data_IF_513386791738
#
_entry.id   IF_513386791738
#
_cell.length_a   1.000
_cell.length_b   1.000
_cell.length_c   1.000
_cell.angle_alpha   90.00
_cell.angle_beta   90.00
_cell.angle_gamma   90.00
#
_symmetry.space_group_name_H-M   'P 1'
#
loop_
_entity.id
_entity.type
_entity.pdbx_description
1 polymer ?
#
# COMPACT_ATOMS: atom_id res chain seq x y z
N UNK A 1 -47.22 -62.70 37.65
CA UNK A 1 -46.35 -61.91 36.92
C UNK A 1 -45.89 -60.61 36.90
N UNK A 2 -46.38 -59.17 37.02
CA UNK A 2 -46.70 -58.12 36.12
C UNK A 2 -44.79 -57.51 35.55
N UNK A 3 -44.52 -57.14 34.61
CA UNK A 3 -43.31 -56.75 34.20
C UNK A 3 -43.73 -55.08 34.37
N UNK A 4 -43.41 -54.26 34.69
CA UNK A 4 -43.08 -53.08 35.15
C UNK A 4 -42.26 -52.41 34.06
N UNK A 5 -42.97 -51.68 32.97
CA UNK A 5 -42.04 -51.10 32.00
C UNK A 5 -41.33 -49.69 32.05
N UNK A 6 -40.57 -49.36 32.56
CA UNK A 6 -39.82 -47.94 32.85
C UNK A 6 -39.76 -47.28 31.62
N UNK A 7 -40.66 -46.29 31.59
CA UNK A 7 -40.30 -45.13 30.32
C UNK A 7 -39.09 -43.95 30.87
N UNK A 8 -37.85 -44.46 30.23
CA UNK A 8 -36.80 -43.68 30.16
C UNK A 8 -37.11 -42.58 29.25
N UNK A 9 -37.57 -40.84 29.82
CA UNK A 9 -37.78 -40.30 29.47
C UNK A 9 -35.80 -39.08 28.88
N UNK A 10 -35.68 -39.38 27.41
CA UNK A 10 -34.07 -38.69 27.31
C UNK A 10 -34.87 -37.14 26.80
N UNK A 11 -34.52 -36.13 28.37
CA UNK A 11 -34.53 -35.01 27.81
C UNK A 11 -33.34 -34.43 26.87
N UNK A 12 -33.36 -34.13 25.94
CA UNK A 12 -32.78 -33.30 25.07
C UNK A 12 -32.22 -31.97 25.70
N UNK A 13 -31.06 -31.61 25.86
CA UNK A 13 -30.39 -30.25 26.59
C UNK A 13 -29.72 -30.05 25.22
N UNK A 14 -30.86 -28.71 24.18
CA UNK A 14 -29.97 -27.96 23.23
C UNK A 14 -29.17 -26.95 24.20
N UNK A 15 -28.45 -27.58 24.25
CA UNK A 15 -27.06 -26.21 24.52
C UNK A 15 -27.05 -24.94 23.17
N UNK A 16 -27.88 -24.36 23.94
CA UNK A 16 -27.79 -22.86 23.04
C UNK A 16 -26.02 -22.13 23.15
N UNK A 17 -24.94 -22.97 22.05
CA UNK A 17 -23.64 -21.81 22.64
C UNK A 17 -24.34 -20.70 21.75
N UNK A 18 -24.64 -19.67 22.56
CA UNK A 18 -24.24 -18.27 22.25
C UNK A 18 -22.90 -18.74 21.30
N UNK A 19 -23.09 -18.41 20.27
CA UNK A 19 -21.98 -17.64 19.22
C UNK A 19 -21.45 -16.36 20.00
N UNK A 20 -20.57 -16.36 20.57
CA UNK A 20 -19.74 -15.07 21.08
C UNK A 20 -19.75 -14.09 19.82
N UNK A 21 -19.90 -13.11 19.44
CA UNK A 21 -20.08 -12.21 18.33
C UNK A 21 -18.06 -12.24 17.95
N UNK A 22 -18.04 -12.97 16.79
CA UNK A 22 -16.13 -12.54 17.01
C UNK A 22 -15.75 -11.55 16.61
N UNK A 23 -15.48 -10.50 17.40
CA UNK A 23 -14.47 -9.52 17.08
C UNK A 23 -13.30 -9.83 16.37
N UNK A 24 -13.25 -8.95 15.35
CA UNK A 24 -11.80 -9.48 14.95
C UNK A 24 -11.12 -8.25 14.21
N UNK A 25 -10.12 -8.04 13.92
CA UNK A 25 -9.10 -6.93 13.56
C UNK A 25 -8.18 -7.54 12.87
N UNK A 26 -7.65 -6.54 11.29
CA UNK A 26 -6.80 -7.19 10.01
C UNK A 26 -6.47 -5.28 10.70
N UNK A 27 -4.93 -5.62 10.83
CA UNK A 27 -4.14 -4.03 10.29
C UNK A 27 -3.35 -4.40 9.23
N UNK A 28 -3.55 -3.09 8.58
CA UNK A 28 -2.97 -3.14 7.43
C UNK A 28 -2.10 -1.56 7.27
N UNK A 29 -0.73 -1.78 6.96
CA UNK A 29 0.09 -0.75 6.78
C UNK A 29 0.40 0.02 5.17
N UNK A 30 -0.11 0.77 5.15
CA UNK A 30 -0.26 1.35 3.89
C UNK A 30 1.52 2.28 3.91
N UNK A 31 2.32 2.14 2.65
CA UNK A 31 3.74 2.94 2.56
C UNK A 31 3.19 3.75 1.07
N UNK A 32 4.04 4.32 0.82
CA UNK A 32 4.34 5.70 -0.52
C UNK A 32 4.94 5.02 -1.28
N UNK A 33 5.50 5.99 -2.43
CA UNK A 33 6.37 5.17 -3.52
C UNK A 33 7.98 4.84 -2.88
N UNK A 34 8.49 4.10 -3.52
CA UNK A 34 9.24 2.72 -3.26
C UNK A 34 10.13 2.52 -4.16
N UNK A 35 11.47 3.75 -4.73
CA UNK A 35 12.13 2.82 -5.73
C UNK A 35 13.24 2.03 -4.80
N UNK A 36 12.98 0.90 -5.17
CA UNK A 36 14.30 0.02 -4.95
C UNK A 36 15.40 0.38 -5.87
N UNK A 37 15.77 1.18 -6.53
CA UNK A 37 17.36 1.07 -7.10
C UNK A 37 17.52 2.19 -7.68
N UNK A 38 18.61 2.05 -8.65
CA UNK A 38 18.85 3.65 -9.37
C UNK A 38 18.29 4.01 -10.56
N UNK A 39 18.83 4.92 -10.68
CA UNK A 39 18.38 5.74 -12.21
C UNK A 39 19.46 4.65 -13.20
N UNK A 40 19.18 4.69 -14.59
CA UNK A 40 19.62 3.28 -15.33
C UNK A 40 21.21 4.49 -15.57
N UNK A 41 21.29 5.65 -15.45
CA UNK A 41 22.25 6.44 -15.98
C UNK A 41 23.27 6.67 -14.91
N UNK A 42 22.88 6.40 -13.74
CA UNK A 42 23.83 6.78 -12.25
C UNK A 42 24.71 5.51 -12.18
N UNK A 43 24.02 4.27 -12.87
CA UNK A 43 24.38 2.90 -12.29
C UNK A 43 26.19 2.51 -12.26
N UNK A 44 26.89 3.46 -12.89
CA UNK A 44 27.94 3.65 -12.44
C UNK A 44 28.77 4.77 -11.62
N UNK A 45 27.66 5.55 -11.04
CA UNK A 45 28.25 6.24 -9.95
C UNK A 45 28.54 5.73 -8.49
N UNK A 46 29.49 6.50 -7.98
CA UNK A 46 30.32 5.76 -6.34
C UNK A 46 28.92 5.70 -5.82
N UNK A 47 28.03 6.80 -5.47
CA UNK A 47 27.21 7.31 -4.44
C UNK A 47 25.57 6.88 -5.28
N UNK A 48 25.10 5.52 -4.74
CA UNK A 48 23.86 5.17 -5.44
C UNK A 48 23.54 4.04 -4.60
N UNK A 49 21.84 4.51 -4.60
CA UNK A 49 21.12 3.64 -3.67
C UNK A 49 21.97 2.01 -4.26
N UNK A 50 22.38 1.59 -5.01
CA UNK A 50 22.79 -0.02 -5.71
C UNK A 50 24.34 0.51 -4.47
N UNK A 51 24.85 1.05 -4.31
CA UNK A 51 26.17 1.11 -4.04
C UNK A 51 25.69 0.76 -2.30
N UNK A 52 25.18 1.79 -1.58
CA UNK A 52 24.63 1.75 -0.52
C UNK A 52 23.58 0.53 0.39
N UNK A 53 23.10 -0.06 -0.54
CA UNK A 53 22.47 -1.34 -0.19
C UNK A 53 23.94 -2.61 -0.15
N UNK A 54 24.41 -2.39 -1.23
CA UNK A 54 25.96 -3.44 -0.74
C UNK A 54 26.72 -3.08 0.11
N UNK A 55 26.79 -2.05 0.61
CA UNK A 55 27.65 -1.95 1.90
C UNK A 55 26.81 -2.03 3.23
N UNK A 56 25.40 -1.62 3.37
CA UNK A 56 24.81 -1.43 4.51
C UNK A 56 23.90 -2.69 4.68
N UNK A 57 23.72 -3.61 3.33
CA UNK A 57 22.43 -4.50 3.38
C UNK A 57 21.17 -4.20 2.92
N UNK A 58 20.47 -5.52 2.66
CA UNK A 58 18.96 -5.09 2.38
C UNK A 58 18.26 -4.11 3.57
N UNK A 59 18.32 -4.42 4.98
CA UNK A 59 17.37 -4.27 5.99
C UNK A 59 17.87 -2.67 6.55
N UNK A 60 18.65 -2.34 5.43
CA UNK A 60 19.24 -0.45 5.49
C UNK A 60 17.92 0.16 5.39
N UNK A 61 17.16 0.41 4.56
CA UNK A 61 16.28 1.06 3.97
C UNK A 61 15.22 1.49 4.78
N UNK A 62 14.57 0.14 5.59
CA UNK A 62 13.53 0.41 6.70
C UNK A 62 14.28 0.44 8.01
N UNK A 63 15.20 -0.09 8.59
CA UNK A 63 15.64 -0.11 9.82
C UNK A 63 15.33 1.00 10.75
N UNK A 64 14.66 2.21 10.27
CA UNK A 64 14.11 3.33 11.21
C UNK A 64 12.70 3.33 11.60
N UNK A 65 12.19 2.40 10.58
CA UNK A 65 10.98 2.76 10.40
C UNK A 65 9.79 1.35 10.41
N UNK A 66 11.01 0.12 10.31
CA UNK A 66 10.65 -1.27 10.62
C UNK A 66 9.29 -1.41 11.53
N UNK A 67 9.32 -1.43 12.61
CA UNK A 67 7.90 -1.64 13.75
C UNK A 67 6.72 -1.61 12.75
N UNK A 68 6.33 -0.62 12.13
CA UNK A 68 4.54 -0.83 12.36
C UNK A 68 4.61 -1.60 11.01
N UNK A 69 5.46 -2.04 9.95
CA UNK A 69 5.80 -3.16 8.73
C UNK A 69 5.68 -4.73 9.30
N UNK A 70 6.30 -4.65 10.52
CA UNK A 70 6.62 -5.98 10.90
C UNK A 70 5.95 -6.59 12.51
N UNK A 71 4.89 -5.65 12.53
CA UNK A 71 4.12 -5.89 13.79
C UNK A 71 2.18 -5.94 12.92
N UNK A 72 2.28 -5.17 12.06
CA UNK A 72 1.19 -5.89 11.32
C UNK A 72 0.57 -7.42 10.66
N UNK A 73 -0.56 -6.91 9.88
CA UNK A 73 -0.90 -8.36 9.40
C UNK A 73 -0.56 -8.14 7.96
N UNK A 74 -0.21 -7.40 7.52
CA UNK A 74 -0.17 -7.26 6.10
C UNK A 74 0.10 -5.54 5.61
N UNK A 75 1.22 -5.41 4.99
CA UNK A 75 1.62 -4.30 4.66
C UNK A 75 1.66 -4.12 2.91
N UNK A 76 1.42 -2.42 2.73
CA UNK A 76 1.48 -2.45 1.08
C UNK A 76 2.19 -1.21 0.86
N UNK A 77 2.79 -1.29 -0.36
CA UNK A 77 4.11 0.34 -1.25
C UNK A 77 3.42 -0.03 -2.14
N UNK A 78 3.94 1.15 -2.94
CA UNK A 78 3.57 1.64 -4.23
C UNK A 78 5.56 1.17 -4.40
N UNK A 79 5.53 -0.44 -5.65
CA UNK A 79 6.89 -0.56 -6.12
C UNK A 79 7.19 0.20 -7.58
N UNK A 80 7.89 1.28 -7.50
CA UNK A 80 7.92 2.22 -8.42
C UNK A 80 9.15 2.16 -9.19
N UNK A 81 9.21 1.40 -10.30
CA UNK A 81 10.41 0.68 -11.06
C UNK A 81 10.23 -0.41 -11.40
N UNK A 82 11.74 -1.15 -12.11
CA UNK A 82 11.30 -2.19 -12.36
C UNK A 82 12.92 -3.12 -11.41
N UNK A 83 12.63 -4.28 -11.06
CA UNK A 83 13.73 -5.40 -10.76
C UNK A 83 14.29 -6.37 -11.63
N UNK A 84 15.26 -6.02 -12.24
CA UNK A 84 16.06 -7.19 -13.36
C UNK A 84 17.42 -6.74 -13.29
N UNK A 85 17.88 -7.61 -13.42
CA UNK A 85 19.28 -7.84 -14.22
C UNK A 85 19.74 -6.97 -15.42
N UNK A 86 20.69 -6.25 -15.22
CA UNK A 86 20.74 -5.80 -16.73
C UNK A 86 20.06 -5.44 -17.14
N UNK A 87 20.14 -4.30 -18.65
CA UNK A 87 19.09 -2.76 -19.04
C UNK A 87 18.77 -2.98 -20.51
N UNK A 88 18.25 -4.68 -20.33
CA UNK A 88 17.66 -5.32 -21.93
C UNK A 88 15.96 -4.10 -21.73
N UNK A 89 15.76 -4.10 -22.95
CA UNK A 89 14.59 -3.65 -23.13
C UNK A 89 14.06 -1.87 -22.70
N UNK A 90 15.47 -1.44 -22.40
CA UNK A 90 15.74 0.16 -21.40
C UNK A 90 14.86 1.02 -22.59
N UNK A 91 13.88 2.04 -21.77
CA UNK A 91 13.19 3.28 -22.77
C UNK A 91 14.11 4.25 -22.48
N UNK A 92 14.95 4.12 -23.34
CA UNK A 92 16.15 5.01 -23.70
C UNK A 92 15.29 6.70 -24.06
N UNK A 93 14.27 6.77 -24.28
CA UNK A 93 13.60 8.47 -24.27
C UNK A 93 12.88 9.01 -22.81
N UNK A 94 13.07 8.10 -21.89
CA UNK A 94 12.11 8.51 -21.30
C UNK A 94 13.01 8.97 -20.11
N UNK A 95 12.79 10.51 -19.75
CA UNK A 95 13.69 11.19 -18.89
C UNK A 95 14.32 10.43 -17.45
N UNK A 96 13.74 10.24 -16.69
CA UNK A 96 14.12 9.11 -15.58
C UNK A 96 13.37 7.54 -15.61
N UNK A 97 14.57 6.74 -15.87
CA UNK A 97 13.90 5.61 -15.73
C UNK A 97 14.84 4.53 -14.28
N UNK A 98 14.34 3.72 -13.44
CA UNK A 98 14.58 3.37 -12.31
C UNK A 98 14.60 1.78 -12.18
N UNK A 99 15.88 0.97 -12.21
CA UNK A 99 16.21 -0.21 -11.70
C UNK A 99 16.85 -0.80 -11.16
N UNK A 100 16.27 -1.52 -10.01
CA UNK A 100 16.91 -2.64 -9.11
C UNK A 100 17.31 -3.89 -9.36
N UNK A 101 18.12 -4.19 -8.76
CA UNK A 101 18.87 -5.71 -9.08
C UNK A 101 17.65 -6.56 -8.26
N UNK A 102 17.05 -8.21 -8.80
CA UNK A 102 16.13 -9.03 -8.85
C UNK A 102 16.31 -8.79 -6.85
N UNK A 103 18.02 -9.18 -6.51
CA UNK A 103 17.67 -9.73 -5.08
C UNK A 103 17.38 -8.90 -4.29
N UNK A 104 16.52 -7.21 -4.48
CA UNK A 104 15.97 -6.10 -3.51
C UNK A 104 14.90 -6.75 -3.46
N UNK A 105 14.01 -7.46 -3.39
CA UNK A 105 13.00 -8.08 -3.17
C UNK A 105 13.39 -8.48 -1.68
N UNK A 106 14.50 -8.82 -1.46
CA UNK A 106 15.15 -9.32 -0.17
C UNK A 106 14.86 -7.72 1.23
N UNK A 107 14.66 -6.47 0.66
CA UNK A 107 14.51 -5.70 1.48
C UNK A 107 12.78 -5.72 2.13
N UNK A 108 11.87 -5.89 0.82
CA UNK A 108 11.07 -6.42 1.18
C UNK A 108 10.91 -7.15 2.64
N UNK A 109 11.51 -8.30 2.23
CA UNK A 109 11.22 -9.39 3.33
C UNK A 109 11.64 -9.06 4.61
N UNK A 110 12.86 -8.67 4.46
CA UNK A 110 13.79 -8.05 5.59
C UNK A 110 13.07 -6.94 6.71
N UNK A 111 12.13 -6.28 5.62
CA UNK A 111 11.29 -4.82 6.25
C UNK A 111 9.87 -5.27 7.01
N UNK A 112 8.97 -6.83 6.44
CA UNK A 112 7.98 -7.08 6.94
C UNK A 112 6.85 -6.51 5.31
N UNK A 113 7.00 -6.74 4.33
CA UNK A 113 6.23 -5.89 3.56
C UNK A 113 5.90 -6.94 2.29
N UNK A 114 4.74 -7.66 2.45
CA UNK A 114 3.86 -8.78 1.64
C UNK A 114 3.37 -8.41 0.26
N UNK A 115 2.90 -6.95 0.21
CA UNK A 115 2.40 -6.64 -0.74
C UNK A 115 2.77 -5.72 -1.64
N UNK A 116 2.78 -5.36 -2.97
CA UNK A 116 3.50 -4.24 -3.61
C UNK A 116 2.22 -4.14 -4.90
N UNK A 117 2.26 -2.48 -4.70
CA UNK A 117 1.40 -1.86 -6.52
C UNK A 117 2.54 -2.11 -7.53
N UNK A 118 2.04 -2.78 -8.24
CA UNK A 118 2.96 -2.17 -9.59
C UNK A 118 2.58 -1.03 -10.61
N UNK A 119 1.14 -0.56 -10.60
CA UNK A 119 0.35 0.24 -11.30
C UNK A 119 1.07 1.34 -11.39
N UNK A 120 2.56 1.78 -11.89
CA UNK A 120 2.99 2.76 -11.90
C UNK A 120 3.69 3.18 -13.37
N UNK A 121 3.81 4.79 -13.01
CA UNK A 121 4.66 4.99 -14.72
C UNK A 121 6.11 4.64 -15.00
N UNK A 122 6.19 3.92 -13.98
CA UNK A 122 7.85 3.65 -13.95
C UNK A 122 7.97 1.75 -14.29
N UNK A 123 6.70 1.16 -13.96
CA UNK A 123 6.93 -0.41 -14.28
C UNK A 123 7.04 -0.97 -15.81
N UNK A 124 7.22 0.07 -16.49
CA UNK A 124 7.33 -0.12 -17.89
C UNK A 124 8.28 0.50 -18.10
N UNK A 125 9.58 1.07 -17.72
CA UNK A 125 10.70 1.94 -18.09
C UNK A 125 12.16 0.44 -18.76
N UNK A 126 11.44 -0.70 -18.69
CA UNK A 126 12.63 -1.46 -19.56
C UNK A 126 11.63 -2.40 -20.34
N UNK A 127 10.50 -2.10 -20.51
CA UNK A 127 9.73 -2.74 -21.54
C UNK A 127 8.87 -4.08 -21.35
N UNK A 128 9.12 -4.76 -21.64
CA UNK A 128 7.75 -6.63 -21.57
C UNK A 128 9.24 -7.11 -20.68
N UNK A 129 10.30 -6.94 -20.90
CA UNK A 129 11.53 -7.38 -20.24
C UNK A 129 11.93 -7.44 -18.84
N UNK A 130 11.65 -5.87 -18.33
CA UNK A 130 11.26 -5.29 -17.03
C UNK A 130 10.27 -5.67 -16.23
N UNK A 131 9.27 -5.55 -17.01
CA UNK A 131 7.87 -5.79 -16.47
C UNK A 131 7.85 -7.61 -15.88
N UNK A 132 8.66 -8.56 -16.84
CA UNK A 132 8.26 -10.84 -16.59
C UNK A 132 9.52 -10.70 -15.22
N UNK A 133 10.46 -9.94 -15.57
CA UNK A 133 11.71 -9.97 -14.19
C UNK A 133 11.25 -9.53 -13.54
N UNK A 134 10.42 -8.18 -13.00
CA UNK A 134 9.87 -7.90 -11.50
C UNK A 134 8.77 -8.79 -11.12
N UNK A 135 8.17 -9.26 -12.13
CA UNK A 135 7.43 -10.10 -11.43
C UNK A 135 7.75 -11.50 -11.25
N UNK A 136 8.75 -11.92 -11.99
CA UNK A 136 9.65 -12.90 -11.45
C UNK A 136 10.14 -12.77 -9.76
N UNK A 137 10.77 -11.81 -9.86
CA UNK A 137 11.38 -11.50 -8.54
C UNK A 137 10.92 -11.35 -7.47
N UNK A 138 9.19 -10.67 -7.58
CA UNK A 138 8.66 -10.75 -6.63
C UNK A 138 8.20 -12.33 -6.14
N UNK A 139 7.69 -12.71 -7.11
CA UNK A 139 7.37 -14.28 -6.59
C UNK A 139 8.36 -14.85 -6.06
N UNK A 140 9.28 -14.90 -6.28
CA UNK A 140 10.55 -15.79 -5.92
C UNK A 140 11.02 -15.10 -4.58
N UNK A 141 10.60 -14.42 -4.20
CA UNK A 141 10.84 -13.24 -2.80
C UNK A 141 9.66 -13.43 -2.06
N UNK A 142 8.55 -14.49 -2.00
CA UNK A 142 7.34 -14.43 -1.57
C UNK A 142 6.67 -12.81 -1.44
N UNK A 143 6.65 -11.94 -2.08
CA UNK A 143 5.86 -10.95 -2.16
C UNK A 143 4.87 -11.09 -3.29
N UNK A 144 3.31 -10.35 -2.88
CA UNK A 144 2.36 -10.61 -3.44
C UNK A 144 2.52 -9.02 -3.80
N UNK A 145 1.67 -9.15 -5.32
CA UNK A 145 1.34 -8.14 -6.00
C UNK A 145 0.09 -7.68 -7.04
N UNK A 146 -0.03 -6.70 -6.84
CA UNK A 146 -1.28 -6.03 -7.59
C UNK A 146 -1.09 -4.87 -8.26
N UNK A 147 -2.05 -4.98 -9.35
CA UNK A 147 -1.79 -3.75 -10.76
C UNK A 147 -1.75 -4.30 -12.21
N UNK A 148 -2.70 -3.26 -12.98
CA UNK A 148 -2.87 -3.16 -14.23
C UNK A 148 -4.15 -4.38 -14.23
N UNK A 149 -3.28 -5.67 -13.93
CA UNK A 149 -4.90 -6.80 -14.39
C UNK A 149 -4.14 -7.95 -13.77
N UNK A 150 -3.52 -7.94 -12.59
CA UNK A 150 -2.95 -8.46 -11.80
C UNK A 150 -3.93 -7.95 -10.52
N UNK A 151 -4.57 -9.18 -9.63
CA UNK A 151 -5.33 -8.56 -8.30
C UNK A 151 -4.68 -9.88 -7.43
N UNK A 152 -4.60 -9.52 -6.19
CA UNK A 152 -3.82 -9.59 -5.22
C UNK A 152 -4.99 -10.08 -3.91
N UNK A 153 -5.45 -11.15 -3.43
CA UNK A 153 -6.46 -11.45 -2.09
C UNK A 153 -5.30 -12.30 -1.13
N UNK A 154 -5.46 -11.53 -0.02
CA UNK A 154 -4.84 -12.20 1.34
C UNK A 154 -6.03 -12.44 2.55
N UNK A 155 -5.67 -13.73 2.82
CA UNK A 155 -6.78 -14.72 3.85
C UNK A 155 -6.09 -13.97 5.07
N UNK A 156 -6.53 -13.31 6.34
CA UNK A 156 -5.49 -12.68 7.48
C UNK A 156 -6.85 -13.05 8.23
N UNK A 157 -6.44 -13.58 9.73
CA UNK A 157 -7.38 -13.51 10.50
C UNK A 157 -9.09 -14.46 10.29
N UNK A 158 -8.89 -15.08 9.16
CA UNK A 158 -10.12 -15.45 8.46
C UNK A 158 -10.90 -14.54 7.63
N UNK A 159 -10.23 -13.40 7.51
CA UNK A 159 -10.80 -11.97 6.73
C UNK A 159 -10.18 -11.97 5.31
N UNK A 160 -10.68 -11.44 4.17
CA UNK A 160 -10.42 -11.77 3.12
C UNK A 160 -9.74 -10.42 2.71
N UNK A 161 -8.81 -9.53 1.98
CA UNK A 161 -8.30 -8.62 2.09
C UNK A 161 -7.85 -8.60 0.75
N UNK A 162 -8.34 -7.87 -0.33
CA UNK A 162 -8.62 -7.57 -1.70
C UNK A 162 -7.47 -6.24 -2.29
N UNK A 163 -5.94 -6.82 -3.01
CA UNK A 163 -5.72 -5.48 -3.41
C UNK A 163 -5.85 -5.34 -5.18
N UNK A 164 -5.72 -4.32 -5.70
CA UNK A 164 -5.72 -3.99 -6.99
C UNK A 164 -5.25 -2.56 -7.49
N UNK A 165 -5.09 -2.02 -8.05
CA UNK A 165 -4.20 -0.95 -8.58
C UNK A 165 -4.68 -0.25 -10.17
N UNK A 166 -4.53 1.05 -10.42
CA UNK A 166 -4.54 1.52 -11.88
C UNK A 166 -3.54 2.63 -11.69
N UNK A 167 -3.21 3.11 -12.92
CA UNK A 167 -2.30 4.13 -13.03
C UNK A 167 -3.96 5.71 -13.51
N UNK A 168 -3.65 6.47 -13.55
CA UNK A 168 -4.92 7.44 -13.54
C UNK A 168 -4.73 7.28 -15.50
N UNK A 169 -3.68 7.12 -16.37
CA UNK A 169 -3.83 7.52 -17.65
C UNK A 169 -4.10 6.31 -18.10
N UNK A 170 -4.55 5.25 -17.58
CA UNK A 170 -5.45 4.01 -17.79
C UNK A 170 -6.80 4.03 -17.83
N UNK A 171 -7.35 4.78 -16.57
CA UNK A 171 -8.63 4.98 -15.87
C UNK A 171 -8.99 6.11 -17.07
N UNK A 172 -8.19 7.00 -17.52
CA UNK A 172 -8.79 8.31 -18.47
C UNK A 172 -8.98 7.65 -19.48
N UNK A 173 -7.98 6.78 -20.32
CA UNK A 173 -8.24 5.80 -21.33
C UNK A 173 -9.57 5.21 -21.50
N UNK A 174 -9.48 4.61 -20.22
CA UNK A 174 -10.65 3.40 -20.13
C UNK A 174 -10.89 3.28 -18.45
N UNK A 175 -12.29 3.14 -18.60
CA UNK A 175 -12.61 2.74 -16.49
C UNK A 175 -12.92 1.13 -17.34
N UNK A 176 -13.22 0.29 -17.58
CA UNK A 176 -12.96 -0.73 -17.54
C UNK A 176 -12.01 -1.64 -16.85
N UNK A 177 -10.41 -1.36 -17.19
CA UNK A 177 -9.92 -2.13 -16.23
C UNK A 177 -10.11 -1.82 -14.37
N UNK A 178 -10.53 -0.71 -13.64
CA UNK A 178 -10.76 -0.51 -12.49
C UNK A 178 -12.20 -1.58 -11.80
N UNK A 179 -13.03 -1.09 -13.11
CA UNK A 179 -14.20 -1.87 -13.05
C UNK A 179 -14.17 -3.37 -12.72
N UNK A 180 -13.71 -3.98 -13.38
CA UNK A 180 -13.38 -5.39 -13.39
C UNK A 180 -12.55 -6.02 -12.83
N UNK A 181 -11.26 -5.43 -12.12
CA UNK A 181 -10.29 -5.26 -10.82
C UNK A 181 -11.44 -5.54 -9.87
N UNK A 182 -12.47 -4.66 -9.41
CA UNK A 182 -13.18 -4.35 -7.94
C UNK A 182 -14.25 -5.19 -8.18
N UNK A 183 -15.26 -5.58 -9.56
CA UNK A 183 -16.24 -6.56 -9.93
C UNK A 183 -15.90 -8.32 -9.63
N UNK A 184 -14.18 -8.13 -9.75
CA UNK A 184 -13.36 -9.64 -9.91
C UNK A 184 -13.47 -9.89 -8.10
N UNK A 185 -12.44 -8.93 -7.40
CA UNK A 185 -12.41 -8.85 -6.00
C UNK A 185 -13.92 -9.25 -5.37
N UNK A 186 -15.01 -8.14 -4.76
CA UNK A 186 -16.31 -8.34 -4.53
C UNK A 186 -16.89 -10.12 -4.82
N UNK A 187 -16.73 -10.41 -5.94
CA UNK A 187 -17.21 -11.64 -6.57
C UNK A 187 -15.84 -12.99 -5.99
N UNK A 188 -14.77 -12.22 -5.54
CA UNK A 188 -14.11 -13.72 -4.81
C UNK A 188 -14.18 -13.58 -3.57
N UNK A 189 -15.57 -12.90 -3.10
CA UNK A 189 -15.62 -12.73 -1.46
C UNK A 189 -14.76 -11.74 -0.81
N UNK A 190 -14.17 -10.92 -1.33
CA UNK A 190 -13.05 -9.94 -0.18
C UNK A 190 -13.79 -9.11 0.38
N UNK A 191 -13.62 -9.52 2.01
CA UNK A 191 -14.37 -8.50 2.71
C UNK A 191 -14.03 -7.24 3.11
N UNK A 192 -12.68 -6.86 2.40
CA UNK A 192 -12.35 -5.70 2.75
C UNK A 192 -11.64 -5.40 1.07
N UNK A 193 -11.29 -4.22 -0.06
CA UNK A 193 -11.16 -3.95 -1.07
C UNK A 193 -10.00 -2.76 -1.03
N UNK A 194 -8.63 -2.57 -0.79
CA UNK A 194 -7.87 -1.82 -0.89
C UNK A 194 -7.44 -1.36 -2.53
N UNK A 195 -7.95 -0.30 -2.92
CA UNK A 195 -7.59 0.33 -4.23
C UNK A 195 -6.11 0.73 -4.33
N UNK A 196 -5.42 0.20 -5.14
CA UNK A 196 -4.10 1.83 -5.34
C UNK A 196 -4.24 2.31 -6.48
N UNK A 197 -3.95 3.88 -6.61
CA UNK A 197 -4.12 5.09 -7.77
C UNK A 197 -2.65 5.58 -7.47
N UNK A 198 -2.33 5.26 -8.65
CA UNK A 198 -1.19 6.14 -9.09
C UNK A 198 -1.61 7.42 -10.05
N UNK A 199 -1.45 8.69 -9.42
CA UNK A 199 -2.03 9.14 -10.31
C UNK A 199 -1.58 10.85 -9.90
N UNK A 200 -2.30 12.19 -10.46
CA UNK A 200 -2.17 13.34 -10.01
C UNK A 200 -1.13 13.73 -10.74
N UNK A 201 -0.48 14.74 -10.13
CA UNK A 201 0.48 16.02 -10.48
C UNK A 201 1.82 15.41 -9.57
N UNK A 202 2.98 15.05 -10.33
CA UNK A 202 4.12 15.40 -9.07
C UNK A 202 4.50 16.92 -8.48
N UNK A 203 4.70 16.61 -7.20
CA UNK A 203 5.03 17.73 -6.49
C UNK A 203 3.73 18.87 -6.25
N UNK A 204 2.80 18.78 -6.27
CA UNK A 204 1.49 18.85 -6.03
C UNK A 204 0.88 18.95 -4.54
N UNK A 205 0.94 19.93 -3.80
CA UNK A 205 0.45 19.47 -2.24
C UNK A 205 -1.25 19.31 -2.32
N UNK A 206 -1.75 19.28 -3.26
CA UNK A 206 -3.50 19.33 -3.37
C UNK A 206 -3.78 18.49 -4.36
N UNK A 207 -4.50 17.51 -4.16
CA UNK A 207 -5.19 16.59 -5.09
C UNK A 207 -6.16 17.37 -5.82
N UNK A 208 -6.41 16.53 -7.38
CA UNK A 208 -7.09 17.41 -8.54
C UNK A 208 -8.54 16.49 -8.83
N UNK A 209 -9.24 17.52 -9.60
CA UNK A 209 -10.55 16.89 -9.76
C UNK A 209 -10.32 15.34 -10.47
N UNK A 210 -9.22 15.02 -11.30
CA UNK A 210 -8.98 13.61 -11.70
C UNK A 210 -8.78 12.61 -10.63
N UNK A 211 -8.58 13.16 -9.55
CA UNK A 211 -7.87 12.07 -8.40
C UNK A 211 -9.48 11.91 -7.62
N UNK A 212 -10.07 13.34 -7.55
CA UNK A 212 -11.49 13.02 -7.19
C UNK A 212 -12.40 11.70 -7.99
N UNK A 213 -12.29 11.72 -8.99
CA UNK A 213 -13.03 11.33 -10.05
C UNK A 213 -12.50 10.04 -10.39
N UNK A 214 -11.55 9.90 -9.94
CA UNK A 214 -11.31 8.05 -9.71
C UNK A 214 -11.35 7.82 -8.72
N UNK A 215 -11.43 7.98 -7.55
CA UNK A 215 -11.63 7.62 -6.30
C UNK A 215 -12.84 7.46 -5.79
N UNK A 216 -14.05 8.37 -6.26
CA UNK A 216 -15.51 8.56 -6.35
C UNK A 216 -15.92 7.02 -7.49
N UNK A 217 -15.45 6.94 -8.42
CA UNK A 217 -15.65 5.51 -9.04
C UNK A 217 -15.28 4.29 -8.49
N UNK A 218 -13.94 4.32 -7.65
CA UNK A 218 -13.06 3.21 -7.16
C UNK A 218 -14.35 3.07 -5.91
N UNK A 219 -14.85 3.65 -5.05
CA UNK A 219 -15.44 3.66 -3.98
C UNK A 219 -16.68 2.71 -4.70
N UNK A 220 -17.55 3.98 -5.45
CA UNK A 220 -18.67 3.60 -6.18
C UNK A 220 -18.78 2.36 -6.45
N UNK A 221 -17.88 1.56 -6.69
CA UNK A 221 -17.59 0.24 -7.46
C UNK A 221 -17.15 -0.90 -6.48
N UNK A 222 -17.09 -0.24 -5.08
CA UNK A 222 -16.62 -1.50 -4.18
C UNK A 222 -15.00 -1.36 -3.57
N UNK A 223 -14.15 -0.28 -3.89
CA UNK A 223 -13.12 -0.24 -2.85
C UNK A 223 -13.86 0.47 -1.11
N UNK A 224 -13.18 0.04 -0.47
CA UNK A 224 -13.57 0.58 0.65
C UNK A 224 -12.46 1.26 1.47
N UNK A 225 -11.23 1.15 0.67
CA UNK A 225 -9.82 2.17 1.03
C UNK A 225 -9.32 2.54 -0.48
N UNK A 226 -8.99 3.55 -0.83
CA UNK A 226 -7.91 4.16 -2.44
C UNK A 226 -6.98 4.72 -1.61
N UNK A 227 -5.95 4.49 -2.22
CA UNK A 227 -4.70 4.67 -1.64
C UNK A 227 -3.85 5.28 -3.01
N UNK A 228 -3.42 6.59 -2.77
CA UNK A 228 -2.69 7.44 -3.67
C UNK A 228 -1.35 7.77 -3.54
N UNK A 229 -0.57 7.23 -4.97
CA UNK A 229 0.56 7.18 -5.03
C UNK A 229 1.12 8.62 -6.16
N UNK A 230 2.34 8.85 -7.08
CA UNK A 230 3.06 9.88 -7.37
C UNK A 230 3.02 11.07 -7.66
N UNK A 231 2.18 11.95 -6.78
CA UNK A 231 2.38 13.34 -6.57
C UNK A 231 3.88 13.47 -5.71
N UNK A 232 4.31 12.09 -5.59
CA UNK A 232 6.01 12.39 -4.83
C UNK A 232 5.87 13.28 -3.34
N UNK A 233 4.84 13.90 -3.06
CA UNK A 233 4.50 14.71 -1.63
C UNK A 233 3.52 14.36 -1.03
N UNK A 234 2.84 13.94 0.06
CA UNK A 234 1.88 14.21 0.90
C UNK A 234 1.32 14.87 0.69
N UNK A 235 -0.10 14.81 0.62
CA UNK A 235 -1.89 14.92 0.14
C UNK A 235 -2.70 14.59 1.12
N UNK A 236 -3.75 15.63 1.21
CA UNK A 236 -4.97 14.97 1.92
C UNK A 236 -5.46 13.71 2.51
N UNK A 237 -6.26 13.58 3.52
CA UNK A 237 -7.41 12.49 3.72
C UNK A 237 -8.89 12.83 3.54
N UNK A 238 -9.83 12.17 3.03
CA UNK A 238 -11.24 11.99 2.98
C UNK A 238 -11.85 11.21 3.08
N UNK A 239 -13.06 11.18 3.65
CA UNK A 239 -14.17 10.38 3.13
C UNK A 239 -15.00 10.84 2.00
N UNK A 240 -15.28 9.44 1.39
CA UNK A 240 -16.05 10.33 -0.03
C UNK A 240 -17.01 8.75 0.06
N UNK A 241 -18.36 8.99 -0.38
CA UNK A 241 -18.96 8.07 -0.58
C UNK A 241 -19.16 6.59 0.38
N UNK A 242 -18.72 6.90 1.64
CA UNK A 242 -18.83 5.38 2.76
C UNK A 242 -17.55 4.89 2.40
N UNK A 243 -16.42 5.55 1.50
CA UNK A 243 -14.72 4.99 1.56
C UNK A 243 -14.01 5.70 2.06
N UNK A 244 -12.40 5.79 2.38
CA UNK A 244 -11.34 6.58 2.52
C UNK A 244 -10.69 6.35 1.37
N UNK A 245 -10.25 7.98 1.72
CA UNK A 245 -9.10 8.16 0.30
C UNK A 245 -7.70 9.05 1.12
N UNK A 246 -7.08 8.20 0.35
CA UNK A 246 -5.83 9.13 1.23
C UNK A 246 -4.96 9.35 -0.36
N UNK A 247 -4.99 10.87 -0.48
CA UNK A 247 -4.81 11.53 -1.43
C UNK A 247 -2.87 10.72 -2.42
N UNK A 248 -2.21 11.47 -1.31
CA UNK A 248 -0.98 10.92 -1.52
C UNK A 248 -0.23 10.60 0.02
N UNK A 249 0.46 9.89 -0.22
CA UNK A 249 1.36 9.27 0.61
C UNK A 249 3.07 9.74 0.98
N UNK A 250 3.68 10.38 -0.53
CA UNK A 250 4.56 10.62 -0.65
C UNK A 250 5.35 9.68 -0.48
N UNK A 251 6.81 10.24 -0.87
CA UNK A 251 7.85 9.16 -1.03
C UNK A 251 8.42 8.09 0.31
N UNK A 252 8.32 7.45 0.14
CA UNK A 252 8.97 6.08 1.29
C UNK A 252 10.48 6.03 1.37
N UNK A 253 11.00 4.86 0.36
CA UNK A 253 12.40 4.74 0.01
C UNK A 253 12.91 5.63 -1.21
N UNK A 254 13.41 5.95 -1.49
CA UNK A 254 13.58 6.63 -2.99
C UNK A 254 14.63 6.63 -3.64
N UNK A 255 15.08 5.40 -4.17
CA UNK A 255 16.46 5.14 -4.45
C UNK A 255 16.40 5.99 -6.02
N UNK A 256 15.62 7.07 -6.66
CA UNK A 256 15.74 7.66 -7.86
C UNK A 256 16.45 9.07 -7.99
N UNK A 257 17.11 9.22 -6.63
CA UNK A 257 18.36 10.53 -6.66
C UNK A 257 18.19 10.93 -4.93
N UNK A 258 19.45 11.53 -4.97
CA UNK A 258 19.94 12.12 -3.90
C UNK A 258 19.30 13.31 -3.39
N UNK A 259 19.16 14.07 -4.63
CA UNK A 259 18.49 15.62 -4.23
C UNK A 259 16.62 15.45 -4.57
N UNK A 260 16.33 15.44 -3.32
CA UNK A 260 14.47 15.74 -2.88
C UNK A 260 14.48 16.60 -2.97
N UNK A 261 12.98 16.97 -4.01
CA UNK A 261 12.25 18.37 -3.62
C UNK A 261 11.58 18.30 -2.72
N UNK A 262 10.74 17.25 -1.58
CA UNK A 262 10.35 16.89 -0.15
C UNK A 262 10.49 16.36 0.39
N UNK A 263 11.13 16.27 1.76
CA UNK A 263 11.17 14.55 2.28
C UNK A 263 10.47 14.43 3.26
N UNK A 264 9.05 14.99 2.93
CA UNK A 264 7.48 14.53 3.25
C UNK A 264 7.16 13.49 2.94
N UNK A 265 6.85 12.28 4.14
CA UNK A 265 5.58 11.20 3.71
C UNK A 265 5.02 11.02 4.61
N UNK A 266 4.20 9.68 4.41
CA UNK A 266 3.06 9.12 5.79
C UNK A 266 2.64 7.57 5.45
N UNK A 267 3.53 7.19 6.50
CA UNK A 267 2.87 5.92 6.71
C UNK A 267 2.22 5.57 7.53
N UNK A 268 0.66 5.14 7.26
CA UNK A 268 -0.57 4.85 7.19
C UNK A 268 -0.80 3.58 8.22
N UNK A 269 -1.17 3.00 9.19
CA UNK A 269 -2.06 1.72 9.81
C UNK A 269 -3.26 1.97 9.46
N UNK A 270 -3.86 1.02 8.92
CA UNK A 270 -5.05 1.08 8.52
C UNK A 270 -6.15 -0.45 9.65
N UNK A 271 -6.40 0.03 10.63
CA UNK A 271 -6.67 -1.28 11.68
C UNK A 271 -8.86 -1.26 11.08
N UNK A 272 -8.51 -2.76 10.59
CA UNK A 272 -9.39 -2.77 9.86
C UNK A 272 -10.56 -3.40 11.10
N UNK A 273 -11.62 -2.67 11.20
CA UNK A 273 -12.50 -3.69 12.59
C UNK A 273 -13.54 -4.79 11.79
N UNK A 274 -14.01 -5.46 12.62
CA UNK A 274 -14.98 -6.90 12.18
C UNK A 274 -16.14 -7.28 13.23
N UNK A 275 -17.29 -7.11 12.80
CA UNK A 275 -18.15 -7.53 14.21
C UNK A 275 -19.13 -8.46 13.30
N UNK A 276 -19.08 -9.80 14.00
CA UNK A 276 -20.44 -11.08 13.38
C UNK A 276 -19.73 -11.35 11.88
N UNK A 277 -18.16 -11.19 11.59
CA UNK A 277 -17.90 -11.61 9.96
C UNK A 277 -18.12 -10.67 9.21
N UNK A 278 -18.49 -9.11 9.79
CA UNK A 278 -18.77 -8.00 8.83
C UNK A 278 -17.84 -6.97 9.09
N UNK A 279 -17.52 -6.32 8.00
CA UNK A 279 -16.40 -4.81 8.52
C UNK A 279 -17.26 -3.82 8.69
N UNK A 280 -16.50 -3.39 9.25
CA UNK A 280 -17.51 -2.28 10.17
C UNK A 280 -16.80 -0.88 10.05
N UNK A 281 -15.61 -1.01 9.64
CA UNK A 281 -14.74 0.13 9.48
C UNK A 281 -13.67 0.11 9.77
N UNK A 282 -12.63 1.40 9.37
CA UNK A 282 -11.27 1.40 9.62
C UNK A 282 -10.92 2.54 10.69
N UNK A 283 -10.39 2.39 11.90
CA UNK A 283 -9.64 3.22 12.43
C UNK A 283 -7.63 3.75 11.36
N UNK A 284 -8.05 5.11 10.81
CA UNK A 284 -6.19 5.13 10.48
C UNK A 284 -5.72 5.79 11.62
N UNK A 285 -4.12 5.28 11.82
CA UNK A 285 -3.13 5.76 12.89
C UNK A 285 -2.02 6.69 11.74
N UNK A 286 -1.96 7.51 11.69
CA UNK A 286 -1.23 8.35 10.98
C UNK A 286 0.67 8.49 11.83
N UNK A 287 1.18 8.19 10.62
CA UNK A 287 2.75 8.14 11.00
C UNK A 287 3.65 8.98 10.17
N UNK A 288 3.81 10.43 10.16
CA UNK A 288 4.22 11.17 9.03
C UNK A 288 5.73 10.37 9.47
N UNK A 289 6.92 10.85 8.18
CA UNK A 289 8.07 9.88 8.12
C UNK A 289 8.69 11.21 7.36
N UNK A 290 9.80 11.49 7.20
CA UNK A 290 10.48 11.40 6.28
C UNK A 290 11.61 10.58 5.40
N UNK A 291 11.82 11.00 4.11
CA UNK A 291 12.88 9.88 3.45
C UNK A 291 13.72 9.84 3.40
N UNK A 292 14.68 10.66 4.31
CA UNK A 292 15.98 10.34 4.57
C UNK A 292 16.36 10.89 6.33
N UNK A 293 16.90 10.12 6.61
CA UNK A 293 17.56 10.51 7.80
C UNK A 293 18.44 11.39 8.21
N UNK A 294 18.96 11.84 6.80
CA UNK A 294 20.61 12.60 6.84
C UNK A 294 20.28 13.65 6.07
N UNK A 295 19.36 14.69 6.08
CA UNK A 295 18.91 15.76 5.22
C UNK A 295 20.24 16.83 5.73
N UNK A 296 20.02 17.66 4.13
CA UNK A 296 19.09 17.58 3.26
C UNK A 296 19.61 16.96 1.65
N UNK A 297 20.30 15.85 2.09
CA UNK A 297 20.67 14.62 1.29
C UNK A 297 19.55 13.61 1.41
N UNK A 298 19.32 13.19 0.63
CA UNK A 298 18.80 11.67 0.94
C UNK A 298 19.21 10.09 0.99
N UNK A 299 19.59 9.65 2.29
CA UNK A 299 20.24 8.36 2.22
C UNK A 299 19.93 7.62 2.18
N UNK A 300 18.58 7.00 1.61
CA UNK A 300 17.28 6.19 1.32
C UNK A 300 17.05 5.49 2.65
N UNK A 301 16.94 5.76 3.64
CA UNK A 301 16.87 5.63 5.01
C UNK A 301 15.96 6.36 5.81
N UNK A 302 14.64 6.49 5.39
CA UNK A 302 13.59 7.03 6.07
C UNK A 302 12.98 6.82 7.45
N UNK A 303 12.92 7.73 8.50
CA UNK A 303 12.72 8.02 9.61
C UNK A 303 11.55 8.31 9.82
N UNK A 304 11.06 8.31 11.24
CA UNK A 304 9.80 8.75 12.11
C UNK A 304 9.71 10.45 12.05
N UNK A 305 8.80 11.39 11.54
CA UNK A 305 8.89 12.81 11.86
C UNK A 305 8.74 12.96 12.87
N UNK A 306 9.48 14.04 14.19
CA UNK A 306 9.45 14.43 15.15
C UNK A 306 8.99 15.90 15.55
N UNK A 307 8.30 16.85 16.80
CA UNK A 307 8.51 17.84 16.84
C UNK A 307 7.99 18.62 15.61
N UNK A 308 8.78 19.50 15.02
CA UNK A 308 8.16 20.35 13.92
C UNK A 308 8.01 19.87 12.80
N UNK A 309 8.94 18.59 12.31
CA UNK A 309 8.55 18.04 10.95
C UNK A 309 7.05 17.44 11.15
N UNK A 310 6.93 16.70 12.31
CA UNK A 310 5.32 15.91 12.28
C UNK A 310 4.44 16.88 12.46
N UNK A 311 4.47 18.45 13.21
CA UNK A 311 3.63 19.18 13.20
C UNK A 311 3.33 19.72 11.51
N UNK A 312 4.98 19.92 11.23
CA UNK A 312 4.00 20.71 9.49
C UNK A 312 3.99 19.47 8.69
N UNK A 313 4.12 18.37 8.59
CA UNK A 313 3.52 16.71 7.68
C UNK A 313 2.09 17.01 8.03
N UNK A 314 1.53 16.72 9.31
CA UNK A 314 0.16 16.57 9.84
C UNK A 314 -0.14 17.76 8.81
N UNK A 315 -0.19 19.37 9.01
CA UNK A 315 -1.05 20.78 8.84
C UNK A 315 -1.03 20.46 6.92
N UNK A 316 -0.05 19.67 6.76
CA UNK A 316 -0.21 19.91 4.75
C UNK A 316 -1.18 18.88 4.47
N UNK A 317 -1.07 17.78 5.43
CA UNK A 317 -1.83 16.63 5.27
C UNK A 317 -3.89 17.20 5.64
N UNK A 318 -3.77 18.20 6.48
CA UNK A 318 -4.60 18.89 7.19
C UNK A 318 -5.44 20.00 5.45
N UNK A 319 -4.34 20.63 5.05
CA UNK A 319 -4.53 21.83 4.02
C UNK A 319 -5.26 20.87 2.71
N UNK A 320 -5.46 20.05 2.71
CA UNK A 320 -5.99 19.41 1.95
C UNK A 320 -6.99 18.65 1.60
N UNK A 321 -6.96 18.10 3.41
CA UNK A 321 -8.28 17.39 3.44
C UNK A 321 -9.32 18.31 3.90
N UNK A 322 -10.70 17.76 3.36
CA UNK A 322 -11.96 18.37 3.75
C UNK A 322 -12.75 17.96 5.50
N UNK A 323 -12.19 17.29 6.04
CA UNK A 323 -12.31 16.94 7.42
C UNK A 323 -10.92 17.24 8.31
N UNK A 324 -11.43 17.21 10.14
CA UNK A 324 -9.99 17.59 10.84
C UNK A 324 -9.17 16.49 10.66
N UNK A 325 -8.07 16.45 11.02
CA UNK A 325 -7.00 15.56 10.65
C UNK A 325 -6.62 15.76 11.82
N UNK A 326 -6.26 13.90 13.21
CA UNK A 326 -5.82 13.73 13.71
C UNK A 326 -4.75 12.73 13.57
N UNK A 327 -4.22 12.24 14.69
CA UNK A 327 -2.73 11.23 14.78
C UNK A 327 -3.77 10.11 14.64
N UNK A 328 -4.97 9.65 15.01
CA UNK A 328 -5.68 8.15 14.74
C UNK A 328 -7.36 9.08 14.49
N UNK A 329 -7.71 8.17 13.29
CA UNK A 329 -9.34 8.35 12.99
C UNK A 329 -10.23 7.71 12.44
N UNK A 330 -11.37 7.20 13.43
CA UNK A 330 -12.11 6.26 13.19
C UNK A 330 -12.81 6.83 11.35
N UNK A 331 -13.42 6.01 10.63
CA UNK A 331 -14.61 5.76 9.30
C UNK A 331 -15.53 4.44 9.79
N UNK A 332 -17.01 4.97 9.46
CA UNK A 332 -17.44 3.56 9.43
C UNK A 332 -17.41 2.82 8.38
N UNK A 333 -17.87 1.66 7.75
CA UNK A 333 -18.45 1.26 6.76
C UNK A 333 -19.06 1.42 6.57
N UNK A 334 -19.95 1.11 5.05
CA UNK A 334 -21.00 1.02 4.31
C UNK A 334 -22.00 0.64 4.82
#
# INVERSE_FOLDING_TARGET
MQKKTALVCLACLILCTSASALAGEVTVTLGGDCVLGTREEWKKDPETFDTLIAEKGYGWCFSKIAEPFQTDDISLINLEGVLQSGSQGHQRGKQFTFRGDPAYTAILTEAGIEQVNIANNHYIDFSRSGRESTRAALEAGGSGFSGYTYRSIVEVNGYKIGFAGCRETTFLERKAPMYNDLKYLKKAGCDVIIYSCHWGKEYSPTHNQTQIRMADYAIKNGADIVVGTHPHCVQGIDERGGGVVLWSLGNLVFGGTHDMTTFDALVVQAVLSFENGKYQGVTLKLMPVLTSSDRPRNNFQPEFATGGDYDRIMQLIQDDSTLPIGPEMWFEAK
#
